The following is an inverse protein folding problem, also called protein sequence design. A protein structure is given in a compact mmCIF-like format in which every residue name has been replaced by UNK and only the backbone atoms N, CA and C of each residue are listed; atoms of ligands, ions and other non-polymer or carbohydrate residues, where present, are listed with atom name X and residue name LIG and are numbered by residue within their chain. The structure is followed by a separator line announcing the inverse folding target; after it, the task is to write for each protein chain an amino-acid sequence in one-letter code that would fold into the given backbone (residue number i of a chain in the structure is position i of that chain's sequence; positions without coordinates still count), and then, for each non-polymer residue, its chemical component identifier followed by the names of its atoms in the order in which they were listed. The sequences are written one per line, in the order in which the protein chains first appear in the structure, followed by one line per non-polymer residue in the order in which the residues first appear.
data_IF_066958782343
#
_entry.id   IF_066958782343
#
_cell.length_a   1.000
_cell.length_b   1.000
_cell.length_c   1.000
_cell.angle_alpha   90.00
_cell.angle_beta   90.00
_cell.angle_gamma   90.00
#
_symmetry.space_group_name_H-M   'P 1'
#
loop_
_entity.id
_entity.type
_entity.pdbx_description
1 polymer ?
#
# COMPACT_ATOMS: atom_id res chain seq x y z
N UNK A 1 -14.75 -21.78 55.64
CA UNK A 1 -13.94 -20.57 55.46
C UNK A 1 -12.72 -20.49 54.65
N UNK A 2 -13.43 -20.31 53.12
CA UNK A 2 -12.56 -19.83 51.36
C UNK A 2 -12.09 -20.82 51.03
N UNK A 3 -12.59 -21.81 50.33
CA UNK A 3 -11.97 -21.67 49.38
C UNK A 3 -11.18 -21.04 48.02
N UNK A 4 -9.93 -20.85 47.62
CA UNK A 4 -9.72 -19.82 47.26
C UNK A 4 -10.09 -20.69 45.31
N UNK A 5 -11.18 -20.21 45.27
CA UNK A 5 -11.31 -20.64 43.25
C UNK A 5 -10.62 -19.58 42.42
N UNK A 6 -9.47 -19.65 42.44
CA UNK A 6 -8.52 -19.35 41.26
C UNK A 6 -9.44 -19.54 39.70
N UNK A 7 -10.08 -18.24 39.65
CA UNK A 7 -10.54 -18.25 38.19
C UNK A 7 -9.29 -18.14 37.18
N UNK A 8 -9.09 -18.76 36.52
CA UNK A 8 -8.36 -18.53 35.49
C UNK A 8 -9.21 -18.04 34.17
N UNK A 9 -8.78 -16.81 34.04
CA UNK A 9 -9.50 -15.78 33.56
C UNK A 9 -8.36 -17.15 31.99
N UNK A 10 -9.89 -17.22 31.35
CA UNK A 10 -9.69 -17.84 29.43
C UNK A 10 -8.78 -16.52 29.12
N UNK A 11 -8.05 -16.51 29.18
CA UNK A 11 -6.83 -15.80 27.61
C UNK A 11 -7.08 -16.88 26.79
N UNK A 12 -7.81 -16.06 25.34
CA UNK A 12 -7.53 -16.63 24.57
C UNK A 12 -6.20 -16.60 24.23
N UNK A 13 -5.49 -17.79 24.09
CA UNK A 13 -4.57 -18.34 23.93
C UNK A 13 -4.32 -17.99 21.85
N UNK A 14 -4.09 -16.90 21.49
CA UNK A 14 -3.96 -16.94 20.15
C UNK A 14 -3.10 -18.50 19.43
N UNK A 15 -3.54 -19.54 19.11
CA UNK A 15 -2.77 -20.81 18.43
C UNK A 15 -1.69 -20.32 17.66
N UNK A 16 0.18 -20.23 18.10
CA UNK A 16 0.97 -20.19 17.69
C UNK A 16 1.49 -21.30 16.96
N UNK A 17 1.61 -21.19 15.37
CA UNK A 17 2.27 -21.65 14.54
C UNK A 17 3.68 -21.50 14.52
N UNK A 18 4.59 -22.59 14.33
CA UNK A 18 6.40 -22.29 13.52
C UNK A 18 6.29 -22.86 12.45
N UNK A 19 5.52 -23.46 11.86
CA UNK A 19 5.61 -23.94 10.13
C UNK A 19 4.92 -24.35 9.67
N UNK A 20 4.92 -23.81 8.03
CA UNK A 20 3.52 -23.12 7.14
C UNK A 20 2.63 -24.69 7.29
N UNK A 21 3.39 -25.85 7.43
CA UNK A 21 2.41 -27.40 6.70
C UNK A 21 1.09 -26.83 8.23
N UNK A 22 1.75 -26.49 9.60
CA UNK A 22 0.76 -26.81 10.11
C UNK A 22 -0.50 -25.77 10.28
N UNK A 23 -0.25 -24.64 9.16
CA UNK A 23 -1.67 -23.43 9.13
C UNK A 23 -2.77 -23.90 8.44
N UNK A 24 -3.57 -23.89 9.13
CA UNK A 24 -5.13 -23.93 8.52
C UNK A 24 -5.57 -23.07 7.16
N UNK A 25 -4.80 -23.09 6.50
CA UNK A 25 -5.31 -22.75 5.29
C UNK A 25 -6.69 -22.25 5.11
N UNK A 26 -7.16 -21.01 4.64
CA UNK A 26 -8.82 -21.06 4.31
C UNK A 26 -8.91 -20.92 3.40
N UNK A 27 -7.83 -20.77 1.93
CA UNK A 27 -8.01 -20.32 0.89
C UNK A 27 -7.13 -21.16 0.30
N UNK A 28 -7.10 -22.26 -0.28
CA UNK A 28 -6.63 -23.40 -1.09
C UNK A 28 -5.20 -22.69 -2.32
N UNK A 29 -5.60 -21.49 -2.59
CA UNK A 29 -5.10 -21.01 -3.61
C UNK A 29 -3.38 -20.23 -3.05
N UNK A 30 -4.00 -19.23 -1.96
CA UNK A 30 -3.27 -18.94 -0.85
C UNK A 30 -2.45 -20.61 -0.19
N UNK A 31 -2.50 -21.55 0.02
CA UNK A 31 -1.99 -22.05 0.37
C UNK A 31 -0.56 -22.89 -0.51
N UNK A 32 -1.27 -22.93 -1.67
CA UNK A 32 -0.55 -23.51 -2.62
C UNK A 32 0.26 -22.54 -3.31
N UNK A 33 0.24 -21.40 -3.19
CA UNK A 33 1.57 -20.53 -3.26
C UNK A 33 2.26 -20.43 -2.01
N UNK A 34 2.22 -20.46 -0.87
CA UNK A 34 3.44 -20.36 0.04
C UNK A 34 3.58 -21.60 0.51
N UNK A 35 3.07 -22.54 -0.27
CA UNK A 35 3.72 -24.30 0.12
C UNK A 35 4.57 -24.59 -1.57
N UNK A 36 4.62 -23.60 -2.09
CA UNK A 36 5.53 -23.35 -3.03
C UNK A 36 7.11 -23.51 -2.92
N UNK A 37 7.22 -22.64 -1.75
CA UNK A 37 8.67 -22.09 -1.46
C UNK A 37 9.14 -23.32 -0.64
N UNK A 38 10.29 -23.61 -0.87
CA UNK A 38 10.91 -24.32 0.27
C UNK A 38 11.25 -24.08 1.07
N UNK A 39 10.59 -23.05 2.07
CA UNK A 39 11.01 -22.57 3.45
C UNK A 39 9.60 -23.15 4.35
N UNK A 40 10.12 -23.57 5.22
CA UNK A 40 8.63 -24.14 6.23
C UNK A 40 8.57 -22.86 7.23
N UNK A 41 9.81 -22.32 7.73
CA UNK A 41 10.07 -21.60 9.09
C UNK A 41 8.92 -20.54 9.13
N UNK A 42 8.06 -20.02 9.76
CA UNK A 42 7.10 -18.78 9.09
C UNK A 42 7.52 -17.48 9.58
N UNK A 43 9.19 -17.43 11.10
CA UNK A 43 9.86 -16.28 10.22
C UNK A 43 10.98 -16.14 9.99
N UNK A 44 11.08 -16.98 8.54
CA UNK A 44 12.04 -17.09 7.50
C UNK A 44 11.49 -16.11 6.02
N UNK A 45 10.39 -16.10 6.26
CA UNK A 45 9.16 -15.59 5.20
C UNK A 45 9.63 -13.81 5.34
N UNK A 46 10.77 -13.43 4.42
CA UNK A 46 11.10 -11.96 4.52
C UNK A 46 9.96 -11.03 3.53
N UNK A 47 9.47 -11.90 2.55
CA UNK A 47 9.44 -12.16 0.82
C UNK A 47 8.16 -12.95 0.75
N UNK A 48 6.97 -12.44 0.47
CA UNK A 48 6.60 -13.59 -0.26
C UNK A 48 5.31 -12.84 -1.47
N UNK A 49 5.50 -13.64 -2.59
CA UNK A 49 4.82 -13.17 -3.79
C UNK A 49 3.66 -13.97 -4.74
N UNK A 50 2.67 -13.83 -4.45
CA UNK A 50 1.27 -14.60 -4.36
C UNK A 50 0.61 -13.96 -5.29
N UNK A 51 1.20 -13.00 -6.37
CA UNK A 51 0.44 -12.43 -7.32
C UNK A 51 0.16 -13.71 -8.40
N UNK A 52 -1.21 -12.66 -9.27
CA UNK A 52 -2.43 -13.54 -10.15
C UNK A 52 -2.31 -15.19 -9.76
N UNK A 53 -3.17 -15.33 -8.69
CA UNK A 53 -2.93 -16.39 -7.75
C UNK A 53 -4.81 -17.31 -7.57
N UNK A 54 -5.46 -16.35 -8.19
CA UNK A 54 -6.65 -16.15 -7.84
C UNK A 54 -7.13 -16.39 -6.19
N UNK A 55 -6.14 -15.87 -5.23
CA UNK A 55 -6.52 -15.51 -4.21
C UNK A 55 -7.89 -14.57 -3.50
N UNK A 56 -8.65 -15.53 -2.53
CA UNK A 56 -9.98 -14.61 -2.23
C UNK A 56 -9.44 -14.41 -0.81
N UNK A 57 -8.67 -15.26 -0.31
CA UNK A 57 -8.37 -14.55 1.16
C UNK A 57 -6.97 -15.03 1.89
N UNK A 58 -6.00 -14.13 2.42
CA UNK A 58 -5.06 -14.43 2.34
C UNK A 58 -4.76 -14.08 4.53
N UNK A 59 -5.94 -14.08 5.23
CA UNK A 59 -5.93 -14.23 6.44
C UNK A 59 -4.94 -14.90 7.20
N UNK A 60 -4.23 -15.80 6.52
CA UNK A 60 -3.24 -16.52 7.36
C UNK A 60 -1.92 -15.73 7.08
N UNK A 61 -1.67 -14.93 6.69
CA UNK A 61 -0.77 -13.66 6.21
C UNK A 61 0.23 -13.42 8.32
N UNK A 62 -1.28 -13.02 9.00
CA UNK A 62 -0.76 -12.73 10.46
C UNK A 62 0.18 -13.92 11.07
N UNK A 63 0.61 -14.98 10.25
CA UNK A 63 1.38 -15.92 11.00
C UNK A 63 2.77 -15.96 10.61
N UNK A 64 2.83 -15.17 9.41
CA UNK A 64 4.61 -14.67 8.85
C UNK A 64 4.88 -13.17 9.72
N UNK A 65 5.53 -13.08 10.52
CA UNK A 65 5.98 -11.87 11.10
C UNK A 65 7.09 -11.15 10.85
N UNK A 66 7.95 -11.97 10.12
CA UNK A 66 8.95 -11.49 9.21
C UNK A 66 8.86 -11.36 7.97
N UNK A 67 7.41 -10.77 7.40
CA UNK A 67 7.75 -10.48 6.04
C UNK A 67 7.60 -8.62 6.17
N UNK A 68 8.69 -8.61 4.85
CA UNK A 68 8.94 -6.95 4.70
C UNK A 68 8.43 -6.43 3.59
N UNK A 69 8.58 -7.60 2.51
CA UNK A 69 7.76 -7.50 0.92
C UNK A 69 6.54 -8.54 0.63
N UNK A 70 5.70 -7.79 0.68
CA UNK A 70 4.17 -9.15 0.64
C UNK A 70 3.47 -8.73 -0.91
N UNK A 71 3.72 -9.56 -1.75
CA UNK A 71 3.18 -9.15 -3.40
C UNK A 71 1.79 -10.22 -3.75
N UNK A 72 0.57 -8.77 -2.98
CA UNK A 72 -0.78 -10.22 -3.77
C UNK A 72 -1.94 -9.42 -4.60
N UNK A 73 -0.99 -8.90 -5.65
CA UNK A 73 -1.07 -8.29 -6.83
C UNK A 73 -2.31 -9.03 -7.51
N UNK A 74 -3.10 -8.73 -8.55
CA UNK A 74 -3.93 -9.21 -9.59
C UNK A 74 -4.94 -10.20 -8.63
N UNK A 75 -5.17 -10.31 -7.64
CA UNK A 75 -6.09 -11.02 -7.11
C UNK A 75 -7.46 -10.84 -7.06
N UNK A 76 -8.18 -11.60 -6.16
CA UNK A 76 -9.79 -11.30 -5.90
C UNK A 76 -10.33 -10.54 -4.46
N UNK A 77 -9.33 -10.06 -3.67
CA UNK A 77 -8.83 -9.88 -1.84
C UNK A 77 -9.91 -8.75 -1.89
N UNK A 78 -11.13 -9.01 -0.98
CA UNK A 78 -12.19 -8.21 -0.39
C UNK A 78 -11.40 -7.74 0.67
N UNK A 79 -10.57 -8.03 1.70
CA UNK A 79 -10.13 -7.77 2.54
C UNK A 79 -8.65 -8.03 2.71
N UNK A 80 -7.98 -7.68 3.47
CA UNK A 80 -6.62 -7.70 3.75
C UNK A 80 -6.42 -7.59 5.54
N UNK A 81 -5.54 -8.24 6.28
CA UNK A 81 -5.28 -7.80 7.49
C UNK A 81 -3.73 -8.19 7.62
N UNK A 82 -3.08 -6.59 7.55
CA UNK A 82 -1.06 -6.85 7.89
C UNK A 82 -0.83 -6.84 9.28
N UNK A 83 -2.34 -6.49 10.04
CA UNK A 83 -1.92 -5.95 11.21
C UNK A 83 -0.65 -6.61 12.53
N UNK A 84 -0.23 -7.98 12.10
CA UNK A 84 0.91 -8.91 12.65
C UNK A 84 1.99 -8.59 11.30
N UNK A 85 1.50 -7.76 10.74
CA UNK A 85 3.47 -7.44 9.75
C UNK A 85 3.74 -6.25 9.92
N UNK A 86 4.26 -6.36 11.32
CA UNK A 86 4.68 -4.75 11.57
C UNK A 86 6.74 -4.33 11.12
N UNK A 87 7.38 -5.41 10.54
CA UNK A 87 8.34 -5.13 9.68
C UNK A 87 8.24 -5.19 7.95
N UNK A 88 6.75 -4.90 7.51
CA UNK A 88 6.44 -4.74 6.42
C UNK A 88 7.02 -3.27 5.76
N UNK A 89 7.79 -3.38 4.75
CA UNK A 89 8.39 -2.39 3.74
C UNK A 89 7.75 -1.85 2.52
N UNK A 90 7.22 -2.88 1.92
CA UNK A 90 6.89 -3.01 0.58
C UNK A 90 4.98 -4.09 0.31
N UNK A 91 4.51 -3.30 0.18
CA UNK A 91 2.98 -3.65 -0.35
C UNK A 91 2.06 -3.51 -1.74
N UNK A 92 2.29 -5.11 -2.16
CA UNK A 92 1.41 -4.59 -3.86
C UNK A 92 0.55 -5.78 -3.34
N UNK A 93 -0.63 -4.76 -3.62
CA UNK A 93 -2.37 -5.21 -3.87
C UNK A 93 -3.02 -4.53 -4.83
N UNK A 94 -2.19 -3.99 -6.26
CA UNK A 94 -2.71 -3.86 -7.71
C UNK A 94 -4.05 -5.06 -7.98
N UNK A 95 -4.89 -4.35 -8.71
CA UNK A 95 -6.16 -5.12 -9.27
C UNK A 95 -6.74 -6.03 -8.16
N UNK A 96 -7.43 -6.03 -7.08
CA UNK A 96 -8.04 -6.43 -6.03
C UNK A 96 -9.29 -5.47 -5.81
N UNK A 97 -10.38 -6.17 -4.69
CA UNK A 97 -11.62 -5.37 -4.64
C UNK A 97 -11.76 -4.98 -3.45
N UNK A 98 -10.33 -4.26 -2.92
CA UNK A 98 -10.57 -3.83 -1.61
C UNK A 98 -11.04 -2.89 -1.70
N UNK A 99 -12.35 -2.71 -0.62
CA UNK A 99 -12.63 -1.55 -0.05
C UNK A 99 -12.05 -0.90 1.02
N UNK A 100 -11.22 -0.98 1.73
CA UNK A 100 -10.68 -0.60 2.61
C UNK A 100 -9.56 -1.22 2.81
N UNK A 101 -8.47 -0.27 3.56
CA UNK A 101 -7.11 -1.28 3.81
C UNK A 101 -6.61 -0.51 5.06
N UNK A 102 -6.32 -0.94 6.00
CA UNK A 102 -5.71 -0.56 7.26
C UNK A 102 -4.20 -1.25 7.42
N UNK A 103 -3.37 0.17 7.36
CA UNK A 103 -1.68 0.00 7.32
C UNK A 103 -1.24 0.76 8.71
N UNK A 104 -1.96 0.89 9.96
CA UNK A 104 -2.04 1.52 10.98
C UNK A 104 -0.88 0.67 11.87
N UNK A 105 -1.07 -0.65 11.48
CA UNK A 105 0.11 -1.19 12.09
C UNK A 105 1.57 -1.25 11.28
N UNK A 106 1.76 -0.70 10.70
CA UNK A 106 3.03 -0.77 9.74
C UNK A 106 3.74 0.45 9.26
N UNK A 107 4.53 0.57 10.62
CA UNK A 107 5.06 2.03 10.93
C UNK A 107 6.68 2.27 9.93
N UNK A 108 6.73 0.77 9.23
CA UNK A 108 8.17 0.86 8.37
C UNK A 108 7.71 0.57 7.19
N UNK A 109 6.29 1.15 6.66
CA UNK A 109 5.74 1.05 4.96
C UNK A 109 6.98 2.14 4.28
N UNK A 110 7.47 1.54 3.51
CA UNK A 110 7.97 2.40 2.16
C UNK A 110 7.04 2.73 1.26
N UNK A 111 6.82 1.52 0.52
CA UNK A 111 6.60 1.47 -0.87
C UNK A 111 4.55 1.03 -1.01
N UNK A 112 3.56 1.60 -1.17
CA UNK A 112 2.48 0.89 -1.01
C UNK A 112 1.88 1.20 -2.53
N UNK A 113 1.56 0.44 -3.10
CA UNK A 113 1.17 -0.01 -4.45
C UNK A 113 -0.32 -0.64 -3.78
N UNK A 114 -1.76 -0.07 -4.53
CA UNK A 114 -3.06 -0.47 -3.83
C UNK A 114 -3.81 0.26 -5.00
N UNK A 115 -3.26 0.26 -6.66
CA UNK A 115 -4.21 0.57 -7.78
C UNK A 115 -5.46 -0.10 -8.21
N UNK A 116 -6.21 0.09 -8.47
CA UNK A 116 -7.24 -0.63 -9.23
C UNK A 116 -8.43 -1.48 -8.14
N UNK A 117 -8.24 -0.63 -6.89
CA UNK A 117 -8.95 -1.09 -6.25
C UNK A 117 -10.17 -0.73 -5.91
N UNK A 118 -11.54 -0.48 -4.60
CA UNK A 118 -12.15 0.38 -4.51
C UNK A 118 -12.60 1.22 -3.03
N UNK A 119 -11.34 1.67 -3.00
CA UNK A 119 -10.63 2.21 -1.40
C UNK A 119 -11.45 3.55 -1.96
N UNK A 120 -12.47 4.02 -1.14
CA UNK A 120 -13.11 5.36 -0.60
C UNK A 120 -12.30 6.32 0.62
N UNK A 121 -11.51 5.24 1.43
CA UNK A 121 -10.85 6.40 2.30
C UNK A 121 -9.66 5.32 2.53
N UNK A 122 -8.30 6.35 2.93
CA UNK A 122 -7.28 5.54 3.57
C UNK A 122 -6.31 6.68 4.46
N UNK A 123 -6.31 5.97 5.76
CA UNK A 123 -5.42 6.36 6.31
C UNK A 123 -4.02 6.09 6.49
N UNK A 124 -3.27 6.82 6.31
CA UNK A 124 -1.78 6.79 6.48
C UNK A 124 -1.19 7.69 7.38
N UNK A 125 -1.32 7.83 8.46
CA UNK A 125 -0.91 8.69 9.67
C UNK A 125 -0.25 7.58 10.16
N UNK A 126 -0.20 6.53 10.60
CA UNK A 126 1.15 5.37 11.20
C UNK A 126 2.06 4.95 9.94
N UNK A 127 2.38 5.38 9.06
CA UNK A 127 2.67 5.30 8.05
C UNK A 127 3.84 6.66 7.16
N UNK A 128 4.52 7.12 8.45
CA UNK A 128 5.54 8.06 8.18
C UNK A 128 6.49 8.25 6.41
N UNK A 129 6.66 7.00 6.58
CA UNK A 129 7.91 6.39 5.87
C UNK A 129 7.88 6.60 4.16
N UNK A 130 6.78 6.85 3.81
CA UNK A 130 6.32 6.10 2.51
C UNK A 130 6.79 7.16 1.34
N UNK A 131 7.65 6.60 0.54
CA UNK A 131 8.47 7.16 -0.27
C UNK A 131 7.67 6.73 -1.36
N UNK A 132 7.23 6.10 -1.78
CA UNK A 132 5.92 5.92 -3.47
C UNK A 132 4.64 5.31 -2.62
N UNK A 133 4.00 6.42 -3.31
CA UNK A 133 2.19 5.84 -3.14
C UNK A 133 1.50 6.31 -4.34
N UNK A 134 1.05 4.86 -4.67
CA UNK A 134 0.23 4.50 -5.92
C UNK A 134 -1.18 4.04 -5.60
N UNK A 135 -2.06 4.82 -5.56
CA UNK A 135 -3.71 4.83 -4.93
C UNK A 135 -4.36 4.72 -6.50
N UNK A 136 -3.95 4.52 -8.10
CA UNK A 136 -4.63 5.03 -8.99
C UNK A 136 -5.94 4.00 -9.12
N UNK A 137 -6.75 4.86 -9.87
CA UNK A 137 -8.01 3.88 -10.15
C UNK A 137 -8.54 3.51 -8.99
N UNK A 138 -8.88 4.40 -7.50
CA UNK A 138 -9.76 3.91 -6.66
C UNK A 138 -10.70 4.84 -6.68
N UNK A 139 -11.29 5.24 -5.51
CA UNK A 139 -12.75 6.18 -5.26
C UNK A 139 -12.41 7.54 -4.46
N UNK A 140 -11.06 7.68 -4.04
CA UNK A 140 -11.03 8.45 -2.59
C UNK A 140 -11.41 9.68 -3.04
N UNK A 141 -11.82 10.28 -2.26
CA UNK A 141 -12.69 12.13 -2.10
C UNK A 141 -11.90 12.66 -1.54
N UNK A 142 -10.71 12.18 -0.66
CA UNK A 142 -9.96 12.85 -0.10
C UNK A 142 -8.54 11.86 0.69
N UNK A 143 -7.24 12.86 0.31
CA UNK A 143 -6.13 12.13 0.72
C UNK A 143 -5.02 12.82 1.65
N UNK A 144 -4.69 12.42 2.67
CA UNK A 144 -4.03 13.34 3.61
C UNK A 144 -2.54 12.65 3.72
N UNK A 145 -1.51 13.56 3.27
CA UNK A 145 -0.46 13.38 3.00
C UNK A 145 0.80 14.18 3.86
N UNK A 146 0.25 15.27 4.90
CA UNK A 146 1.02 16.15 4.91
C UNK A 146 2.28 16.12 5.71
N UNK A 147 2.05 14.62 6.39
CA UNK A 147 3.05 13.66 7.39
C UNK A 147 3.96 13.09 6.48
N UNK A 148 3.81 13.03 5.23
CA UNK A 148 4.70 12.13 4.55
C UNK A 148 5.81 13.02 3.67
N UNK A 149 6.82 13.11 4.55
CA UNK A 149 8.04 14.54 4.05
C UNK A 149 8.99 14.15 3.25
N UNK A 150 8.65 12.47 3.66
CA UNK A 150 10.14 12.20 2.48
C UNK A 150 9.40 11.65 0.75
N UNK A 151 8.03 11.19 1.12
CA UNK A 151 7.29 10.67 -0.32
C UNK A 151 8.19 11.77 -1.44
N UNK A 152 8.51 10.43 -2.34
CA UNK A 152 8.95 10.93 -4.03
C UNK A 152 8.10 11.11 -4.72
N UNK A 153 7.52 10.00 -4.99
CA UNK A 153 6.18 9.41 -5.74
C UNK A 153 5.02 9.58 -5.29
N UNK A 154 4.01 10.18 -5.84
CA UNK A 154 2.44 9.60 -6.00
C UNK A 154 1.95 9.85 -7.20
N UNK A 155 1.28 8.63 -7.10
CA UNK A 155 0.07 8.26 -8.67
C UNK A 155 -1.64 8.44 -7.33
N UNK A 156 -2.28 9.34 -8.08
CA UNK A 156 -3.54 9.49 -7.37
C UNK A 156 -4.41 9.71 -8.49
N UNK A 157 -4.10 9.79 -9.88
CA UNK A 157 -5.02 9.74 -10.83
C UNK A 157 -6.29 8.40 -10.99
N UNK A 158 -7.37 8.82 -11.62
CA UNK A 158 -8.38 8.59 -11.98
C UNK A 158 -9.01 8.05 -10.37
N UNK A 159 -9.39 9.16 -9.29
CA UNK A 159 -9.62 8.92 -8.31
C UNK A 159 -11.37 9.98 -8.48
N UNK A 160 -11.77 10.47 -7.00
CA UNK A 160 -12.34 11.40 -6.79
C UNK A 160 -12.07 12.87 -6.16
N UNK A 161 -10.79 13.35 -6.08
CA UNK A 161 -9.92 14.07 -5.15
C UNK A 161 -10.56 15.32 -5.17
N UNK A 162 -11.48 16.05 -4.51
CA UNK A 162 -11.53 17.42 -4.96
C UNK A 162 -10.43 18.66 -4.53
N UNK A 163 -9.70 18.32 -3.68
CA UNK A 163 -8.09 18.67 -2.88
C UNK A 163 -7.14 17.86 -2.81
N UNK A 164 -5.99 18.41 -3.06
CA UNK A 164 -4.65 17.81 -2.80
C UNK A 164 -3.33 18.72 -2.06
N UNK A 165 -3.54 18.41 -0.71
CA UNK A 165 -2.16 19.36 -0.37
C UNK A 165 -1.15 18.84 -0.08
N UNK A 166 -0.26 19.51 -1.14
CA UNK A 166 1.28 18.36 -1.24
C UNK A 166 2.29 19.49 -0.59
N UNK A 167 2.00 20.46 0.39
CA UNK A 167 2.55 21.94 0.96
C UNK A 167 4.11 21.23 1.73
N UNK A 168 3.87 19.99 2.47
CA UNK A 168 4.75 18.93 3.07
C UNK A 168 6.06 18.19 2.82
N UNK A 169 5.57 17.77 0.93
CA UNK A 169 6.18 16.79 0.43
C UNK A 169 7.10 17.55 -0.47
N UNK A 170 8.08 18.08 0.23
CA UNK A 170 9.16 18.93 -0.93
C UNK A 170 9.91 17.81 -0.82
N UNK A 171 9.94 16.82 -1.14
CA UNK A 171 10.93 15.72 -1.73
C UNK A 171 9.93 15.29 -2.91
N UNK A 172 9.22 15.50 -3.15
CA UNK A 172 8.46 15.26 -4.39
C UNK A 172 8.98 15.44 -5.70
N UNK A 173 9.14 14.50 -6.25
CA UNK A 173 9.92 14.24 -7.59
C UNK A 173 8.60 14.22 -8.63
N UNK A 174 7.55 13.44 -8.49
CA UNK A 174 6.88 12.83 -9.67
C UNK A 174 5.50 12.99 -8.85
N UNK A 175 4.65 13.56 -9.54
CA UNK A 175 2.86 13.57 -9.66
C UNK A 175 2.28 13.37 -10.63
N UNK A 176 0.78 12.11 -10.43
CA UNK A 176 0.29 12.24 -11.50
C UNK A 176 -1.47 11.93 -10.59
N UNK A 177 -2.12 13.45 -10.91
CA UNK A 177 -3.29 13.63 -10.31
C UNK A 177 -4.58 13.80 -11.09
N UNK A 178 -4.39 13.72 -12.39
CA UNK A 178 -5.36 13.75 -13.71
C UNK A 178 -6.43 12.52 -13.02
N UNK A 179 -7.54 13.19 -13.91
CA UNK A 179 -8.77 12.36 -13.75
C UNK A 179 -8.97 12.29 -12.31
N UNK A 180 -9.03 13.81 -11.76
CA UNK A 180 -9.81 13.92 -10.56
C UNK A 180 -10.72 14.91 -10.54
N UNK A 181 -10.89 15.87 -9.48
CA UNK A 181 -11.72 17.04 -9.23
C UNK A 181 -11.11 18.24 -8.80
N UNK A 182 -10.02 17.98 -8.51
CA UNK A 182 -9.10 18.82 -8.34
C UNK A 182 -9.00 20.59 -9.27
N UNK A 183 -9.49 21.63 -8.64
CA UNK A 183 -9.88 23.30 -9.23
C UNK A 183 -8.73 23.59 -9.32
N UNK A 184 -7.51 23.24 -7.95
CA UNK A 184 -6.22 24.30 -7.59
C UNK A 184 -5.93 23.48 -7.02
N UNK A 185 -4.17 23.34 -7.54
CA UNK A 185 -2.72 22.85 -6.92
C UNK A 185 -1.86 24.03 -6.83
N UNK A 186 -1.30 24.28 -5.29
CA UNK A 186 -0.54 24.20 -5.42
C UNK A 186 1.18 23.95 -5.13
N UNK A 187 2.30 24.12 -6.06
CA UNK A 187 3.40 23.28 -6.58
C UNK A 187 4.33 24.30 -5.29
N UNK A 188 4.18 25.81 -4.98
CA UNK A 188 5.11 26.49 -4.61
C UNK A 188 6.13 25.83 -4.07
N UNK A 189 5.81 25.20 -2.80
CA UNK A 189 6.90 24.33 -1.94
C UNK A 189 7.24 22.91 -2.04
N UNK A 190 7.14 22.43 -3.57
CA UNK A 190 7.40 21.38 -4.10
C UNK A 190 8.34 21.46 -4.99
N UNK A 191 10.04 22.23 -4.80
CA UNK A 191 11.29 22.64 -5.87
C UNK A 191 11.72 21.51 -6.32
N UNK A 192 11.66 20.12 -5.82
CA UNK A 192 11.96 19.04 -7.31
C UNK A 192 11.10 18.27 -8.03
N UNK A 193 9.82 19.28 -7.98
CA UNK A 193 8.97 17.81 -9.04
C UNK A 193 9.77 18.48 -10.09
N UNK A 194 9.79 17.44 -11.06
CA UNK A 194 10.11 16.64 -12.30
C UNK A 194 8.99 16.46 -13.28
N UNK A 195 8.01 15.80 -13.23
CA UNK A 195 7.15 15.22 -13.80
C UNK A 195 5.76 16.05 -13.16
N UNK A 196 4.57 16.89 -13.53
CA UNK A 196 3.72 16.87 -12.93
C UNK A 196 2.55 16.61 -14.14
N UNK A 197 1.81 15.75 -14.03
CA UNK A 197 0.57 15.56 -14.83
C UNK A 197 -1.02 15.85 -13.90
N UNK A 198 -1.42 16.39 -14.29
CA UNK A 198 -2.61 16.89 -14.06
C UNK A 198 -4.05 17.39 -14.95
N UNK A 199 -5.05 17.54 -14.56
CA UNK A 199 -6.06 17.73 -15.33
C UNK A 199 -6.20 19.25 -16.31
N UNK A 200 -6.33 19.61 -17.68
CA UNK A 200 -6.10 20.74 -18.04
C UNK A 200 -6.46 21.60 -17.54
N UNK A 201 -8.14 21.47 -16.77
CA UNK A 201 -9.33 22.38 -16.05
C UNK A 201 -8.38 23.15 -14.37
N UNK A 202 -7.03 21.91 -14.35
CA UNK A 202 -6.18 22.75 -12.69
C UNK A 202 -5.41 23.64 -12.66
N UNK A 203 -6.06 24.73 -11.96
CA UNK A 203 -5.06 25.80 -12.24
C UNK A 203 -3.77 25.67 -10.79
N UNK A 204 -2.87 25.65 -11.41
CA UNK A 204 -1.15 25.31 -11.36
C UNK A 204 -1.14 27.01 -10.25
N UNK A 205 -0.78 26.65 -9.05
CA UNK A 205 -0.04 28.18 -8.33
C UNK A 205 1.22 27.72 -7.90
N UNK A 206 2.51 28.28 -8.52
CA UNK A 206 3.94 28.36 -8.33
C UNK A 206 4.28 28.15 -9.90
N UNK A 207 5.71 27.87 -9.52
CA UNK A 207 6.50 27.78 -10.82
C UNK A 207 6.39 26.25 -11.50
N UNK A 208 6.02 26.11 -12.35
CA UNK A 208 5.94 24.83 -12.88
C UNK A 208 7.26 24.12 -13.11
N UNK A 209 7.33 23.06 -13.38
CA UNK A 209 8.73 22.29 -14.02
C UNK A 209 9.21 22.57 -14.83
N UNK A 210 10.78 22.72 -14.78
CA UNK A 210 11.25 22.88 -16.16
C UNK A 210 11.25 21.27 -16.36
N UNK A 211 10.23 21.28 -17.41
CA UNK A 211 10.67 19.22 -17.98
C UNK A 211 11.87 19.02 -18.79
N UNK A 212 12.81 18.72 -17.93
CA UNK A 212 14.56 18.15 -18.55
C UNK A 212 13.82 17.06 -19.70
N UNK A 213 13.78 17.55 -21.14
CA UNK A 213 13.97 16.29 -21.89
C UNK A 213 14.61 15.74 -22.35
N UNK A 214 16.11 15.50 -21.29
CA UNK A 214 17.18 14.58 -20.82
C UNK A 214 16.98 14.42 -19.60
N UNK A 215 15.71 14.49 -18.64
CA UNK A 215 15.89 13.70 -17.12
C UNK A 215 15.46 12.41 -17.99
N UNK A 216 15.70 11.05 -17.28
CA UNK A 216 15.61 9.89 -18.15
C UNK A 216 14.15 9.60 -18.74
N UNK A 217 13.19 9.51 -19.18
CA UNK A 217 12.19 9.11 -19.70
C UNK A 217 12.51 7.57 -19.49
N UNK A 218 12.91 7.41 -18.85
CA UNK A 218 13.49 5.91 -18.23
C UNK A 218 12.39 5.78 -17.94
N UNK A 219 11.45 5.21 -18.78
CA UNK A 219 10.48 3.99 -18.62
C UNK A 219 11.10 2.78 -18.11
N UNK A 220 12.54 2.00 -18.36
CA UNK A 220 12.45 1.06 -17.89
C UNK A 220 12.79 1.30 -16.43
N UNK A 221 12.56 2.33 -15.70
CA UNK A 221 12.60 2.01 -13.87
C UNK A 221 11.20 1.88 -13.27
N UNK A 222 10.08 2.25 -14.38
CA UNK A 222 8.42 2.47 -13.83
C UNK A 222 7.95 1.53 -15.05
N UNK A 223 7.74 0.69 -14.77
CA UNK A 223 7.06 -0.08 -15.81
C UNK A 223 5.74 -0.18 -15.18
N UNK A 224 5.28 1.34 -15.13
CA UNK A 224 3.70 0.99 -14.94
C UNK A 224 2.71 1.00 -16.49
N UNK A 225 3.50 1.42 -17.06
CA UNK A 225 2.46 1.59 -18.50
C UNK A 225 2.08 0.20 -18.90
N UNK A 226 2.84 -1.14 -18.65
CA UNK A 226 2.47 -2.37 -18.80
C UNK A 226 1.07 -3.11 -18.28
N UNK A 227 1.25 -2.19 -16.49
CA UNK A 227 -0.06 -2.63 -15.98
C UNK A 227 -1.52 -1.87 -16.23
N UNK A 228 -1.04 -1.22 -17.16
CA UNK A 228 -2.37 0.06 -17.60
C UNK A 228 -3.25 -0.73 -18.74
N UNK A 229 -2.61 -1.54 -18.91
CA UNK A 229 -3.90 -2.77 -20.05
C UNK A 229 -4.37 -3.41 -19.96
#
# INVERSE_FOLDING_TARGET
MFFLVSLLLSGCSTKQYNVVNDIPFKDDHFKECVLSYDEQQLNKFNELECSNSHITSADEIRFFPAIESLDLSNNQLTTLDVSNNSLLKTLYLPNNNLQNLDVSANPLLEFLYAYNNQLSEIDLTNSPLLKELILVGNQLRTLNITTHTVLVDLLVYANALTELDISNNTQLEYLQAEKNQIITLNISNNPKLNVLLVDPSTKIIGNLPIIDPAAPSDKSKISWESYLQ
#
